data_IF_530158558124
#
_entry.id   IF_530158558124
#
_cell.length_a   1.000
_cell.length_b   1.000
_cell.length_c   1.000
_cell.angle_alpha   90.00
_cell.angle_beta   90.00
_cell.angle_gamma   90.00
#
_symmetry.space_group_name_H-M   'P 1'
#
loop_
_entity.id
_entity.type
_entity.pdbx_description
1 polymer ?
#
# COMPACT_ATOMS: atom_id res chain seq x y z
N UNK A 1 7.05 -18.19 11.70
CA UNK A 1 6.44 -16.60 12.78
C UNK A 1 6.99 -15.68 12.05
N UNK A 2 8.78 -15.26 11.99
CA UNK A 2 9.35 -13.96 11.90
C UNK A 2 8.71 -13.45 10.52
N UNK A 3 8.50 -14.50 9.40
CA UNK A 3 8.24 -13.73 7.95
C UNK A 3 6.62 -12.90 8.14
N UNK A 4 5.55 -13.64 9.11
CA UNK A 4 3.84 -13.20 9.45
C UNK A 4 4.03 -12.01 10.12
N UNK A 5 5.42 -12.01 11.13
CA UNK A 5 5.45 -10.79 11.94
C UNK A 5 5.62 -9.26 11.15
N UNK A 6 6.64 -9.76 10.25
CA UNK A 6 7.59 -8.57 9.16
C UNK A 6 6.23 -8.35 8.53
N UNK A 7 5.64 -8.70 7.42
CA UNK A 7 4.22 -8.98 6.83
C UNK A 7 3.24 -8.04 7.82
N UNK A 8 3.16 -8.63 8.94
CA UNK A 8 1.72 -7.80 9.60
C UNK A 8 2.65 -6.35 9.95
N UNK A 9 3.43 -5.78 10.66
CA UNK A 9 4.21 -4.53 10.81
C UNK A 9 4.14 -4.04 9.21
N UNK A 10 4.78 -4.00 8.47
CA UNK A 10 5.19 -3.62 7.16
C UNK A 10 3.39 -3.26 6.85
N UNK A 11 2.38 -4.24 6.76
CA UNK A 11 1.01 -3.95 5.92
C UNK A 11 0.29 -2.50 7.10
N UNK A 12 0.46 -2.99 8.27
CA UNK A 12 0.28 -1.98 9.23
C UNK A 12 1.20 -0.14 9.00
N UNK A 13 2.04 -0.15 9.03
CA UNK A 13 2.85 0.77 8.81
C UNK A 13 2.52 2.01 7.21
N UNK A 14 2.18 0.71 6.54
CA UNK A 14 1.81 0.79 5.03
C UNK A 14 0.41 2.00 5.56
N UNK A 15 -0.71 1.12 6.07
CA UNK A 15 -1.79 1.88 6.25
C UNK A 15 -1.37 2.79 7.38
N UNK A 16 -0.97 2.79 8.24
CA UNK A 16 -0.59 4.07 9.11
C UNK A 16 -0.19 5.37 8.12
N UNK A 17 0.83 5.18 7.46
CA UNK A 17 1.32 6.33 6.50
C UNK A 17 0.35 6.98 5.21
N UNK A 18 -0.71 5.88 4.96
CA UNK A 18 -1.95 6.24 4.48
C UNK A 18 -2.60 6.83 4.70
N UNK A 19 -3.02 6.73 6.06
CA UNK A 19 -4.11 7.12 7.00
C UNK A 19 -3.72 9.06 7.24
N UNK A 20 -2.08 8.99 7.57
CA UNK A 20 -1.62 10.55 8.03
C UNK A 20 -1.46 11.11 6.59
N UNK A 21 -0.76 10.47 5.00
CA UNK A 21 -1.04 10.96 4.06
C UNK A 21 -2.19 11.97 3.13
N UNK A 22 -3.47 11.25 3.71
CA UNK A 22 -4.96 11.76 3.20
C UNK A 22 -4.96 13.31 3.94
N UNK A 23 -4.21 13.38 5.45
CA UNK A 23 -4.85 14.61 5.77
C UNK A 23 -4.23 15.85 5.07
N UNK A 24 -2.86 15.34 4.67
CA UNK A 24 -2.19 16.77 4.25
C UNK A 24 -1.97 16.47 2.92
N UNK A 25 -2.19 15.82 2.23
CA UNK A 25 -2.86 15.67 0.48
C UNK A 25 -3.73 15.19 0.02
N UNK A 26 -4.34 15.49 -1.25
CA UNK A 26 -5.56 15.26 -1.62
C UNK A 26 -5.45 13.55 -1.47
N UNK A 27 -6.58 12.44 -1.51
CA UNK A 27 -7.09 11.58 -1.77
C UNK A 27 -6.49 11.12 -3.09
N UNK A 28 -6.87 11.66 -4.55
CA UNK A 28 -5.92 11.59 -5.69
C UNK A 28 -4.19 11.33 -5.82
N UNK A 29 -3.75 12.22 -5.56
CA UNK A 29 -2.52 12.01 -5.10
C UNK A 29 -1.85 11.13 -4.62
N UNK A 30 -2.48 11.04 -2.98
CA UNK A 30 -2.26 9.54 -2.09
C UNK A 30 -2.36 8.24 -2.62
N UNK A 31 -3.53 8.06 -3.70
CA UNK A 31 -3.94 7.00 -4.74
C UNK A 31 -2.48 6.51 -5.65
N UNK A 32 -2.12 7.51 -6.54
CA UNK A 32 -1.48 7.77 -7.12
C UNK A 32 0.01 7.33 -7.01
N UNK A 33 0.30 7.66 -5.56
CA UNK A 33 1.64 7.89 -5.03
C UNK A 33 2.05 6.06 -4.58
N UNK A 34 0.75 5.74 -3.88
CA UNK A 34 0.78 4.25 -3.44
C UNK A 34 0.60 3.64 -4.66
N UNK A 35 0.39 3.89 -5.59
CA UNK A 35 -0.15 2.90 -6.79
C UNK A 35 1.66 2.63 -7.71
N UNK A 36 2.57 3.60 -6.99
CA UNK A 36 4.20 3.47 -7.13
C UNK A 36 4.65 2.19 -6.74
N UNK A 37 3.86 1.48 -6.12
CA UNK A 37 4.55 0.36 -5.32
C UNK A 37 5.06 -1.20 -5.87
N UNK A 38 4.19 -1.54 -7.35
CA UNK A 38 4.67 -2.34 -8.07
C UNK A 38 5.92 -2.07 -8.79
N UNK A 39 6.34 -0.58 -9.00
CA UNK A 39 7.62 -0.35 -9.71
C UNK A 39 8.42 -0.97 -8.60
N UNK A 40 8.38 -0.63 -7.11
CA UNK A 40 9.12 -1.13 -6.10
C UNK A 40 9.18 -2.69 -5.77
N UNK A 41 8.42 -2.89 -6.08
CA UNK A 41 8.11 -4.65 -6.51
C UNK A 41 9.23 -5.48 -7.41
N UNK A 42 8.87 -4.69 -8.51
CA UNK A 42 9.32 -4.81 -9.76
C UNK A 42 11.38 -4.83 -9.21
N UNK A 43 11.49 -3.50 -9.30
CA UNK A 43 12.71 -3.49 -8.73
C UNK A 43 13.56 -3.83 -7.71
N UNK A 44 12.55 -4.04 -6.78
CA UNK A 44 13.20 -5.19 -5.54
C UNK A 44 13.41 -6.58 -5.81
N UNK A 45 12.47 -7.22 -6.30
CA UNK A 45 12.40 -8.12 -7.52
C UNK A 45 13.58 -8.46 -8.27
N UNK A 46 13.66 -7.49 -8.95
CA UNK A 46 15.01 -7.30 -9.92
C UNK A 46 16.46 -7.45 -9.71
N UNK A 47 16.60 -7.21 -8.57
CA UNK A 47 17.91 -7.61 -7.81
C UNK A 47 18.17 -8.62 -6.91
N UNK A 48 16.53 -9.07 -5.98
CA UNK A 48 16.61 -10.52 -5.19
C UNK A 48 16.68 -11.92 -6.48
N UNK A 49 15.83 -11.49 -6.92
CA UNK A 49 15.57 -13.14 -7.96
C UNK A 49 16.29 -13.45 -9.38
N UNK A 50 16.93 -13.50 -9.74
CA UNK A 50 17.41 -13.81 -10.93
C UNK A 50 16.21 -14.43 -12.14
N UNK A 51 15.51 -15.08 -11.83
CA UNK A 51 14.11 -15.64 -12.38
C UNK A 51 13.55 -14.21 -12.56
N UNK A 52 13.51 -13.21 -11.58
CA UNK A 52 12.78 -11.95 -12.08
C UNK A 52 12.93 -11.04 -12.45
N UNK A 53 14.39 -11.06 -13.77
CA UNK A 53 14.93 -9.77 -13.80
C UNK A 53 14.36 -9.20 -15.24
N UNK A 54 14.07 -7.68 -14.62
CA UNK A 54 13.32 -6.97 -15.97
C UNK A 54 14.14 -6.76 -17.16
N UNK A 55 13.12 -7.54 -18.24
CA UNK A 55 13.65 -7.20 -19.52
C UNK A 55 13.49 -5.13 -20.17
N UNK A 56 14.13 -5.11 -21.01
CA UNK A 56 14.06 -4.23 -21.67
C UNK A 56 12.87 -3.35 -21.82
N UNK A 57 12.00 -4.09 -22.25
CA UNK A 57 10.54 -3.66 -22.47
C UNK A 57 9.73 -3.50 -20.96
N UNK A 58 9.98 -4.44 -20.33
CA UNK A 58 9.41 -3.98 -18.82
C UNK A 58 10.37 -2.64 -18.30
N UNK A 59 11.36 -2.50 -18.54
CA UNK A 59 12.18 -0.86 -18.10
C UNK A 59 11.55 0.16 -19.03
N UNK A 60 10.85 -0.43 -20.29
CA UNK A 60 10.58 1.09 -20.76
C UNK A 60 9.26 1.49 -20.16
N UNK A 61 8.30 0.05 -19.68
CA UNK A 61 7.05 -0.09 -18.95
C UNK A 61 6.83 0.53 -17.57
N UNK A 62 8.09 0.56 -17.04
CA UNK A 62 8.22 1.46 -15.83
C UNK A 62 8.94 3.17 -15.89
N UNK A 63 9.62 3.21 -16.98
CA UNK A 63 9.66 4.73 -17.24
C UNK A 63 8.73 5.51 -17.96
N UNK A 64 7.39 4.65 -18.76
CA UNK A 64 6.35 5.23 -18.96
C UNK A 64 5.83 5.91 -17.73
N UNK A 65 4.98 4.29 -17.13
CA UNK A 65 4.31 4.77 -15.40
C UNK A 65 5.11 5.78 -15.00
N UNK A 66 6.35 5.85 -14.58
CA UNK A 66 7.15 7.43 -14.12
C UNK A 66 6.78 8.95 -14.43
N UNK A 67 7.06 8.84 -15.69
CA UNK A 67 6.26 9.72 -16.02
C UNK A 67 4.99 10.24 -16.20
N UNK A 68 3.99 9.39 -16.31
CA UNK A 68 2.88 9.43 -15.89
C UNK A 68 2.57 9.83 -14.44
N UNK A 69 3.25 9.02 -13.19
CA UNK A 69 3.14 9.52 -12.14
C UNK A 69 3.72 11.48 -11.89
N UNK A 70 4.83 11.89 -13.01
CA UNK A 70 5.55 13.27 -12.40
C UNK A 70 4.40 14.06 -13.46
N UNK A 71 3.54 13.74 -14.15
CA UNK A 71 2.51 14.61 -15.03
C UNK A 71 1.54 14.68 -13.98
N UNK A 72 1.17 13.91 -12.55
CA UNK A 72 -0.37 14.59 -11.70
C UNK A 72 0.64 15.44 -10.85
N UNK A 73 1.62 15.69 -10.84
CA UNK A 73 2.01 17.20 -10.11
C UNK A 73 2.34 17.99 -11.13
N UNK A 74 2.16 18.36 -12.51
CA UNK A 74 2.28 19.55 -13.11
C UNK A 74 0.59 20.13 -13.53
N UNK A 75 0.84 21.32 -13.53
CA UNK A 75 -0.67 22.00 -12.65
C UNK A 75 -1.13 22.42 -11.47
N UNK A 76 -0.30 21.88 -10.29
CA UNK A 76 -1.09 22.21 -9.24
C UNK A 76 -0.87 23.91 -9.01
N UNK A 77 -2.07 24.54 -9.75
CA UNK A 77 -1.99 25.67 -9.09
C UNK A 77 -2.60 26.40 -7.41
N UNK A 78 -3.02 25.61 -6.63
CA UNK A 78 -3.68 25.42 -5.41
C UNK A 78 -2.32 25.10 -4.54
N UNK A 79 -1.59 24.61 -4.75
CA UNK A 79 -0.43 24.24 -3.97
C UNK A 79 0.18 25.44 -2.47
N UNK A 80 -0.33 26.49 -3.17
CA UNK A 80 0.10 28.11 -2.53
C UNK A 80 -0.87 28.34 -1.27
N UNK A 81 -2.64 28.27 -1.14
CA UNK A 81 -3.29 27.58 -0.33
C UNK A 81 -3.09 27.13 0.77
N UNK A 82 -2.40 25.67 0.20
CA UNK A 82 -2.88 24.61 1.56
C UNK A 82 -1.23 24.67 2.24
N UNK A 83 -0.30 25.42 1.62
CA UNK A 83 0.67 25.18 2.26
C UNK A 83 1.41 24.48 1.68
N UNK A 84 2.78 24.60 0.69
CA UNK A 84 3.48 23.43 -0.20
C UNK A 84 3.89 22.79 0.81
N UNK A 85 4.65 23.13 1.78
CA UNK A 85 5.43 22.01 3.17
C UNK A 85 4.67 20.47 3.47
N UNK A 86 3.33 20.95 3.68
CA UNK A 86 2.15 20.55 4.28
C UNK A 86 1.61 19.24 3.11
N UNK A 87 1.52 19.79 1.91
CA UNK A 87 1.15 18.81 0.93
C UNK A 87 2.20 17.89 0.48
N UNK A 88 3.62 18.23 0.29
CA UNK A 88 5.02 17.40 -0.12
C UNK A 88 5.35 16.29 1.41
N UNK A 89 4.78 16.85 2.75
CA UNK A 89 4.50 15.62 3.43
C UNK A 89 3.55 14.97 3.19
N UNK A 90 2.64 15.37 3.48
CA UNK A 90 1.32 14.20 2.60
C UNK A 90 1.63 13.26 1.37
N UNK A 91 2.16 13.89 0.50
CA UNK A 91 2.87 12.98 -0.65
C UNK A 91 4.14 12.59 -0.36
N UNK A 92 5.04 12.10 0.63
CA UNK A 92 6.04 11.63 1.18
C UNK A 92 5.63 10.22 1.71
N UNK A 93 4.55 10.53 2.93
CA UNK A 93 3.84 9.72 3.76
C UNK A 93 3.35 8.55 2.74
N UNK A 94 2.84 9.19 1.58
CA UNK A 94 1.78 8.31 0.28
C UNK A 94 3.10 7.35 -0.34
N UNK A 95 3.78 8.39 -0.39
CA UNK A 95 4.99 7.08 -1.25
C UNK A 95 5.69 5.98 -0.64
N UNK A 96 5.94 6.87 1.07
CA UNK A 96 6.55 5.56 1.70
C UNK A 96 5.44 4.84 2.01
N UNK A 97 4.19 4.84 1.90
CA UNK A 97 3.29 3.56 1.95
C UNK A 97 3.47 2.96 0.78
N UNK A 98 3.30 3.13 -0.38
CA UNK A 98 3.66 2.82 -1.56
C UNK A 98 4.65 1.30 -1.80
N UNK A 99 6.05 1.64 -0.94
CA UNK A 99 7.28 1.59 -0.40
C UNK A 99 6.64 0.34 0.71
N UNK A 100 6.02 0.52 1.74
CA UNK A 100 5.79 -0.53 2.92
C UNK A 100 4.94 -1.77 1.93
N UNK A 101 4.25 -1.22 1.47
CA UNK A 101 3.43 -2.12 0.52
C UNK A 101 4.26 -3.32 -0.46
N UNK A 102 5.11 -2.35 -1.36
CA UNK A 102 6.24 -3.21 -1.91
C UNK A 102 7.11 -3.92 -1.12
N UNK A 103 7.81 -3.55 -0.10
CA UNK A 103 8.16 -4.72 1.15
C UNK A 103 7.62 -5.90 1.47
N UNK A 104 6.42 -5.15 1.90
CA UNK A 104 5.29 -6.62 2.00
C UNK A 104 5.03 -7.58 0.99
N UNK A 105 5.11 -7.11 -0.12
CA UNK A 105 5.07 -7.84 -1.55
C UNK A 105 6.12 -8.88 -1.85
N UNK A 106 7.42 -7.92 -1.30
CA UNK A 106 8.74 -8.64 -1.95
C UNK A 106 8.82 -9.67 -0.25
N UNK A 107 8.54 -9.47 0.82
CA UNK A 107 8.59 -9.89 1.90
C UNK A 107 8.16 -11.39 1.86
N UNK A 108 6.71 -11.54 1.40
CA UNK A 108 5.79 -12.45 0.99
C UNK A 108 6.63 -13.21 -0.22
N UNK A 109 7.20 -12.58 -1.56
CA UNK A 109 7.76 -13.65 -2.38
C UNK A 109 8.91 -14.21 -2.00
N UNK A 110 9.54 -13.63 -1.09
CA UNK A 110 11.34 -13.55 -0.84
C UNK A 110 11.00 -14.97 0.58
N UNK A 111 9.59 -15.68 1.48
CA UNK A 111 9.68 -16.13 2.47
C UNK A 111 9.01 -17.39 2.06
N UNK A 112 8.91 -18.13 3.03
CA UNK A 112 8.12 -19.18 2.74
C UNK A 112 6.66 -19.27 3.13
N UNK A 113 6.13 -17.96 3.33
CA UNK A 113 4.68 -17.67 3.02
C UNK A 113 4.46 -17.69 1.77
N UNK A 114 5.38 -17.61 1.06
CA UNK A 114 4.45 -17.87 -0.96
C UNK A 114 4.03 -18.87 -0.67
N UNK A 115 4.21 -20.00 -0.44
CA UNK A 115 4.21 -21.26 0.04
C UNK A 115 2.19 -21.39 0.99
N UNK A 116 2.78 -20.73 1.62
CA UNK A 116 1.24 -20.57 2.91
C UNK A 116 -0.31 -20.25 2.13
N UNK A 117 -0.92 -21.22 2.46
CA UNK A 117 -2.46 -20.71 2.19
C UNK A 117 -2.78 -18.96 2.34
N UNK A 118 -3.59 -18.60 0.86
CA UNK A 118 -3.86 -17.38 1.18
C UNK A 118 -4.41 -16.62 2.10
N UNK A 119 -5.24 -17.57 2.92
CA UNK A 119 -6.08 -17.12 4.02
C UNK A 119 -5.31 -16.87 5.26
N UNK A 120 -4.23 -17.54 5.67
CA UNK A 120 -3.02 -17.61 6.56
C UNK A 120 -2.19 -16.56 6.30
N UNK A 121 -2.05 -15.60 5.48
CA UNK A 121 -1.51 -14.31 4.76
C UNK A 121 -1.91 -13.51 4.81
N UNK A 122 -3.35 -12.99 4.54
CA UNK A 122 -4.65 -12.27 4.72
C UNK A 122 -4.92 -12.12 6.54
N UNK A 123 -4.48 -13.50 7.38
CA UNK A 123 -4.87 -13.52 8.74
C UNK A 123 -3.72 -12.68 9.23
N UNK A 124 -2.20 -12.78 9.09
CA UNK A 124 -1.61 -12.07 9.60
C UNK A 124 -1.38 -10.70 9.39
N UNK A 125 -1.60 -10.14 8.30
CA UNK A 125 -2.11 -8.59 7.79
C UNK A 125 -2.96 -8.15 8.60
N UNK A 126 -4.04 -8.87 8.28
CA UNK A 126 -5.68 -8.06 9.38
C UNK A 126 -5.38 -7.88 10.64
N UNK A 127 -4.55 -8.74 11.35
CA UNK A 127 -4.34 -9.42 12.80
C UNK A 127 -3.16 -8.35 13.34
N UNK A 128 -2.84 -8.03 12.12
CA UNK A 128 -0.81 -7.22 12.46
C UNK A 128 -1.59 -5.19 12.36
N UNK A 129 -2.57 -5.41 11.70
CA UNK A 129 -3.28 -4.26 11.12
C UNK A 129 -4.14 -3.76 12.55
N UNK A 130 -4.93 -4.91 13.34
CA UNK A 130 -5.48 -4.14 14.37
C UNK A 130 -4.85 -4.69 15.41
N UNK A 131 -3.73 -5.26 16.01
CA UNK A 131 -3.15 -5.12 16.64
C UNK A 131 -2.00 -3.92 17.21
N UNK A 132 -1.56 -3.34 15.68
CA UNK A 132 -0.95 -2.10 15.77
C UNK A 132 -1.87 -0.87 15.47
N UNK A 133 -2.42 -0.77 14.41
CA UNK A 133 -3.29 0.77 14.26
C UNK A 133 -4.48 0.72 15.09
N UNK A 134 -5.18 0.00 15.89
CA UNK A 134 -6.37 -0.21 16.81
C UNK A 134 -6.00 1.16 17.98
N UNK A 135 -4.64 0.39 18.51
CA UNK A 135 -4.13 1.03 20.03
C UNK A 135 -3.73 2.65 19.65
N UNK A 136 -2.71 2.49 18.17
CA UNK A 136 -2.29 3.89 17.48
C UNK A 136 -3.81 4.56 17.45
N UNK A 137 -4.90 4.46 17.02
CA UNK A 137 -5.45 4.96 16.67
C UNK A 137 -6.17 6.10 18.09
N UNK A 138 -6.10 5.40 19.18
CA UNK A 138 -6.66 5.90 20.59
C UNK A 138 -5.52 6.95 20.89
N UNK A 139 -4.11 6.57 20.94
CA UNK A 139 -3.09 7.21 21.23
C UNK A 139 -2.86 8.35 20.80
N UNK A 140 -3.09 8.73 19.05
CA UNK A 140 -3.50 9.67 18.64
C UNK A 140 -4.51 10.38 19.23
N UNK A 141 -5.12 10.48 19.47
CA UNK A 141 -7.01 11.01 19.34
C UNK A 141 -7.56 10.90 18.37
N UNK A 142 -7.18 9.77 17.43
CA UNK A 142 -8.09 9.66 16.05
C UNK A 142 -8.98 8.51 15.92
N UNK A 143 -9.77 8.34 17.18
CA UNK A 143 -10.86 7.29 17.54
C UNK A 143 -12.01 7.02 17.44
N UNK A 144 -12.31 8.99 17.26
CA UNK A 144 -13.72 9.37 16.94
C UNK A 144 -14.37 8.81 15.83
N UNK A 145 -15.62 8.29 15.73
CA UNK A 145 -15.95 8.40 14.34
C UNK A 145 -17.41 8.58 14.38
N UNK A 146 -17.87 9.44 13.64
CA UNK A 146 -19.12 10.03 13.42
C UNK A 146 -20.09 9.53 12.27
N UNK A 147 -20.79 8.73 12.96
CA UNK A 147 -21.64 7.38 12.44
C UNK A 147 -22.33 7.98 11.73
N UNK A 148 -22.25 7.88 10.25
CA UNK A 148 -23.26 8.74 9.07
C UNK A 148 -23.63 7.25 8.22
N UNK A 149 -24.99 7.26 7.05
CA UNK A 149 -25.28 6.17 6.86
C UNK A 149 -23.79 6.03 5.78
N UNK A 150 -23.07 7.06 5.14
CA UNK A 150 -22.39 6.60 4.38
C UNK A 150 -21.16 6.04 4.93
N UNK A 151 -20.80 6.56 6.18
CA UNK A 151 -19.33 6.02 7.27
C UNK A 151 -19.96 4.61 6.99
N UNK A 152 -20.70 4.37 7.79
CA UNK A 152 -21.47 2.55 8.19
C UNK A 152 -21.02 1.95 6.23
N UNK A 153 -21.38 1.94 5.43
CA UNK A 153 -21.93 2.04 3.87
C UNK A 153 -20.18 2.03 3.71
N UNK A 154 -19.76 2.79 3.54
CA UNK A 154 -17.92 2.78 3.68
C UNK A 154 -16.94 1.44 4.15
N UNK A 155 -17.21 1.52 5.59
CA UNK A 155 -17.23 0.98 6.13
C UNK A 155 -17.37 -1.28 5.91
N UNK A 156 -18.62 -0.82 5.97
CA UNK A 156 -19.10 -2.51 5.27
C UNK A 156 -18.42 -2.81 3.97
N UNK A 157 -18.55 -2.02 2.60
CA UNK A 157 -17.76 -2.04 1.68
C UNK A 157 -16.32 -2.34 1.83
N UNK A 158 -15.71 -1.16 2.43
CA UNK A 158 -14.03 -1.85 3.12
C UNK A 158 -13.46 -3.11 3.70
N UNK A 159 -14.71 -3.78 4.37
CA UNK A 159 -14.73 -4.75 5.42
C UNK A 159 -14.75 -5.96 3.86
N UNK A 160 -15.67 -5.90 3.79
CA UNK A 160 -16.18 -7.25 3.17
C UNK A 160 -15.73 -7.16 1.70
N UNK A 161 -15.52 -6.12 1.07
CA UNK A 161 -14.99 -6.25 -0.74
C UNK A 161 -13.73 -5.72 -1.16
N UNK A 162 -12.97 -4.97 0.08
CA UNK A 162 -11.64 -4.16 -0.71
C UNK A 162 -10.84 -5.57 0.61
N UNK A 163 -11.26 -5.67 1.83
CA UNK A 163 -10.55 -5.74 2.36
C UNK A 163 -10.40 -7.80 2.62
N UNK A 164 -11.42 -8.46 2.24
CA UNK A 164 -11.87 -9.96 2.54
C UNK A 164 -11.77 -10.25 1.36
N UNK A 165 -12.59 -9.62 0.43
CA UNK A 165 -12.31 -10.13 -1.02
C UNK A 165 -11.51 -10.17 -1.85
N UNK A 166 -11.39 -8.82 -1.93
CA UNK A 166 -10.35 -8.66 -2.81
C UNK A 166 -9.00 -8.83 -2.65
N UNK A 167 -8.12 -8.76 -1.36
CA UNK A 167 -7.45 -9.44 -0.87
C UNK A 167 -6.99 -11.16 -0.86
N UNK A 168 -8.68 -11.46 -0.62
CA UNK A 168 -8.40 -12.93 -1.24
C UNK A 168 -8.02 -13.73 -2.36
N UNK A 169 -8.70 -12.82 -3.52
CA UNK A 169 -8.18 -12.51 -4.94
C UNK A 169 -6.81 -12.21 -5.33
N UNK A 170 -6.40 -11.40 -4.67
CA UNK A 170 -4.69 -11.25 -4.81
C UNK A 170 -3.91 -12.13 -4.72
N UNK A 171 -3.82 -12.89 -3.04
CA UNK A 171 -3.35 -14.43 -2.69
C UNK A 171 -3.69 -15.10 -3.84
N UNK A 172 -4.91 -15.38 -4.15
CA UNK A 172 -5.06 -16.35 -5.11
C UNK A 172 -4.33 -16.40 -5.98
N UNK A 173 -4.29 -15.17 -7.07
CA UNK A 173 -3.54 -14.82 -8.08
C UNK A 173 -2.28 -14.76 -8.01
N UNK A 174 -1.52 -14.07 -6.92
CA UNK A 174 -0.36 -14.43 -6.63
C UNK A 174 0.18 -15.81 -6.54
N UNK A 175 -0.37 -16.92 -5.95
CA UNK A 175 -0.03 -18.22 -5.93
C UNK A 175 0.05 -18.89 -7.18
N UNK A 176 -1.39 -18.63 -8.07
CA UNK A 176 -1.48 -19.55 -9.53
C UNK A 176 -0.68 -18.70 -10.42
N UNK A 177 -0.16 -17.36 -10.44
CA UNK A 177 0.46 -17.21 -11.29
C UNK A 177 1.61 -15.87 -11.01
N UNK A 178 2.74 -16.00 -12.09
CA UNK A 178 3.85 -15.16 -12.12
C UNK A 178 3.14 -14.01 -11.73
N UNK A 179 4.33 -13.13 -10.59
CA UNK A 179 3.82 -11.41 -10.52
C UNK A 179 4.64 -10.79 -11.67
N UNK A 180 5.39 -10.99 -12.41
CA UNK A 180 6.03 -10.75 -13.53
C UNK A 180 5.19 -10.29 -14.68
#
# INVERSE_FOLDING_TARGET
LYPGLTVAILFAAEFFMLAQAIRYTSASHTVVLLYTAPIFVALGLHWKLPSERLSKIQWSGILIAFVGIVTTFIGRENLLEQGLSQVLWGDLLALLAGIMWALTTISLRLSKLNEAHPTQTLFYQLLGGFVFLFPLAFLLGQAEIHWTYIAIGSLVFHTLIMSFMSLMLWFWLLRNYLAS
#
